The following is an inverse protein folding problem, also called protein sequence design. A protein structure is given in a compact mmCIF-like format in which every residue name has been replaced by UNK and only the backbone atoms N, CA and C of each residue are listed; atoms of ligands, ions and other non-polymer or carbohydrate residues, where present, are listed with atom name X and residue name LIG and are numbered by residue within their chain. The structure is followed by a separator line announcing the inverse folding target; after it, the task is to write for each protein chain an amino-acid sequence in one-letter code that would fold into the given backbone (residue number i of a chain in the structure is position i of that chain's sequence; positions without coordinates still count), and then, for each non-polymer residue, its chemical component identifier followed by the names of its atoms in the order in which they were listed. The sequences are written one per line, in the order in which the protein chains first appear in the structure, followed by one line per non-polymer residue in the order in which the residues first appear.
data_IF_251295990824
#
_entry.id   IF_251295990824
#
_cell.length_a   1.000
_cell.length_b   1.000
_cell.length_c   1.000
_cell.angle_alpha   90.00
_cell.angle_beta   90.00
_cell.angle_gamma   90.00
#
_symmetry.space_group_name_H-M   'P 1'
#
loop_
_entity.id
_entity.type
_entity.pdbx_description
1 polymer ?
#
# COMPACT_ATOMS: atom_id res chain seq x y z
N UNK A 1 -12.49 -8.77 -1.83
CA UNK A 1 -11.60 -8.90 -0.97
C UNK A 1 -12.42 -8.68 0.41
N UNK A 2 -12.72 -7.41 0.28
CA UNK A 2 -13.21 -6.59 1.75
C UNK A 2 -14.53 -7.71 2.31
N UNK A 3 -15.42 -8.15 1.38
CA UNK A 3 -16.27 -9.56 2.22
C UNK A 3 -15.44 -10.46 2.76
N UNK A 4 -14.22 -10.83 2.28
CA UNK A 4 -13.98 -11.88 2.89
C UNK A 4 -12.88 -11.47 4.22
N UNK A 5 -12.16 -9.91 4.13
CA UNK A 5 -11.65 -9.39 5.29
C UNK A 5 -12.67 -8.95 6.45
N UNK A 6 -13.63 -8.60 5.84
CA UNK A 6 -14.93 -8.39 6.77
C UNK A 6 -15.34 -9.38 7.56
N UNK A 7 -15.56 -10.79 7.13
CA UNK A 7 -15.78 -12.46 7.68
C UNK A 7 -14.75 -12.77 8.36
N UNK A 8 -13.52 -12.45 8.07
CA UNK A 8 -12.74 -13.06 9.20
C UNK A 8 -12.46 -11.99 10.17
N UNK A 9 -12.71 -11.13 10.02
CA UNK A 9 -12.99 -10.04 11.87
C UNK A 9 -13.53 -10.65 12.24
N UNK A 10 -14.83 -11.12 12.03
CA UNK A 10 -16.07 -11.31 12.67
C UNK A 10 -15.71 -12.77 13.17
N UNK A 11 -15.44 -13.68 12.42
CA UNK A 11 -14.95 -14.97 13.03
C UNK A 11 -14.19 -14.67 14.40
N UNK A 12 -13.14 -13.81 14.19
CA UNK A 12 -11.82 -13.32 15.19
C UNK A 12 -12.89 -12.75 16.47
N UNK A 13 -13.91 -12.09 16.56
CA UNK A 13 -14.54 -11.24 17.09
C UNK A 13 -15.38 -12.16 18.26
N UNK A 14 -15.99 -13.22 17.51
CA UNK A 14 -16.50 -14.32 17.63
C UNK A 14 -15.89 -15.33 18.54
N UNK A 15 -14.92 -15.38 18.16
CA UNK A 15 -13.86 -16.39 18.77
C UNK A 15 -13.71 -15.38 20.71
N UNK A 16 -12.95 -14.18 20.41
CA UNK A 16 -12.79 -13.41 21.70
C UNK A 16 -14.14 -13.59 22.27
N UNK A 17 -14.96 -13.35 21.93
CA UNK A 17 -16.45 -13.49 23.00
C UNK A 17 -16.67 -14.95 23.50
N UNK A 18 -16.97 -15.79 22.52
CA UNK A 18 -16.53 -17.39 23.34
C UNK A 18 -16.08 -17.68 24.52
N UNK A 19 -14.26 -16.26 24.25
CA UNK A 19 -13.61 -16.66 25.45
C UNK A 19 -13.94 -16.00 27.07
N UNK A 20 -15.44 -15.67 26.96
CA UNK A 20 -15.96 -15.56 28.10
C UNK A 20 -14.70 -13.69 28.80
N UNK A 21 -14.41 -12.99 28.49
CA UNK A 21 -13.58 -12.47 29.27
C UNK A 21 -14.23 -11.60 29.71
N UNK A 22 -13.50 -11.24 31.16
CA UNK A 22 -14.18 -10.14 31.97
C UNK A 22 -14.83 -8.78 31.56
N UNK A 23 -14.05 -8.19 30.60
CA UNK A 23 -13.60 -6.89 30.05
C UNK A 23 -13.53 -6.60 28.87
N UNK A 24 -14.21 -5.27 28.18
CA UNK A 24 -13.76 -4.81 26.65
C UNK A 24 -12.57 -4.80 26.39
N UNK A 25 -11.26 -4.43 27.39
CA UNK A 25 -10.15 -3.54 27.45
C UNK A 25 -9.34 -5.15 27.19
N UNK A 26 -10.20 -6.60 27.91
CA UNK A 26 -9.14 -7.47 27.55
C UNK A 26 -9.55 -8.36 26.02
N UNK A 27 -10.59 -8.24 25.92
CA UNK A 27 -11.21 -8.38 24.93
C UNK A 27 -10.21 -7.80 23.86
N UNK A 28 -10.55 -6.13 23.23
CA UNK A 28 -9.75 -5.30 22.71
C UNK A 28 -8.13 -5.89 22.42
N UNK A 29 -7.46 -6.29 23.80
CA UNK A 29 -5.74 -6.77 24.20
C UNK A 29 -5.89 -7.86 23.18
N UNK A 30 -6.77 -8.73 22.74
CA UNK A 30 -6.94 -9.94 22.62
C UNK A 30 -7.05 -9.90 20.56
N UNK A 31 -7.70 -8.61 20.67
CA UNK A 31 -7.99 -8.39 18.71
C UNK A 31 -6.76 -7.99 18.45
N UNK A 32 -5.75 -7.26 19.79
CA UNK A 32 -4.65 -6.33 18.69
C UNK A 32 -3.43 -7.69 18.15
N UNK A 33 -4.06 -8.91 18.42
CA UNK A 33 -3.10 -10.01 18.01
C UNK A 33 -3.11 -9.98 15.99
N UNK A 34 -4.90 -9.70 15.64
CA UNK A 34 -5.04 -9.49 14.65
C UNK A 34 -5.14 -8.22 14.03
N UNK A 35 -5.80 -7.49 14.84
CA UNK A 35 -5.24 -5.79 14.43
C UNK A 35 -5.05 -5.26 15.06
N UNK A 36 -3.38 -4.54 15.05
CA UNK A 36 -2.91 -3.40 15.81
C UNK A 36 -3.58 -3.05 16.04
N UNK A 37 -3.27 -1.71 17.18
CA UNK A 37 -3.38 -0.14 17.09
C UNK A 37 -4.52 0.26 18.25
N UNK A 38 -5.46 -1.10 18.74
CA UNK A 38 -6.38 -0.78 20.04
C UNK A 38 -6.46 -0.23 21.04
N UNK A 39 -6.88 0.65 21.49
CA UNK A 39 -6.55 1.21 22.75
C UNK A 39 -5.56 1.73 23.10
N UNK A 40 -4.56 2.60 22.20
CA UNK A 40 -3.61 3.57 22.00
C UNK A 40 -4.14 4.83 22.13
N UNK A 41 -3.61 5.43 23.58
CA UNK A 41 -4.35 6.78 24.02
C UNK A 41 -2.86 8.23 23.18
N UNK A 42 -2.08 7.62 23.28
CA UNK A 42 -1.09 8.60 22.23
C UNK A 42 -1.09 9.56 22.18
N UNK A 43 -0.34 11.24 22.49
CA UNK A 43 -1.33 11.96 20.96
C UNK A 43 -1.02 11.61 19.81
N UNK A 44 -2.32 12.34 19.05
CA UNK A 44 -1.93 12.40 17.22
C UNK A 44 -0.67 12.92 16.83
N UNK A 45 -0.03 11.69 16.54
CA UNK A 45 1.23 11.90 16.29
C UNK A 45 1.64 12.59 14.48
N UNK A 46 0.28 12.67 13.81
CA UNK A 46 -0.01 13.25 12.44
C UNK A 46 0.32 14.53 12.28
N UNK A 47 1.02 15.48 11.09
CA UNK A 47 1.45 16.53 10.89
C UNK A 47 -0.01 16.75 9.66
N UNK A 48 0.26 18.14 9.65
CA UNK A 48 -0.11 18.80 8.57
C UNK A 48 0.53 18.34 7.27
N UNK A 49 -0.21 17.67 5.92
CA UNK A 49 0.23 16.51 4.76
C UNK A 49 0.25 15.27 5.28
N UNK A 50 -0.23 15.10 5.91
CA UNK A 50 -0.17 13.30 6.19
C UNK A 50 -1.01 12.32 5.15
N UNK A 51 -0.84 11.02 4.44
CA UNK A 51 -2.22 10.74 4.26
C UNK A 51 -3.25 10.79 4.72
N UNK A 52 -4.70 10.72 3.69
CA UNK A 52 -6.24 10.78 4.92
C UNK A 52 -6.01 9.43 5.50
N UNK A 53 -5.87 8.17 4.17
CA UNK A 53 -6.34 6.86 4.91
C UNK A 53 -5.65 6.49 6.01
N UNK A 54 -4.14 6.31 6.32
CA UNK A 54 -3.49 6.18 7.54
C UNK A 54 -4.00 7.02 8.82
N UNK A 55 -4.06 8.30 8.48
CA UNK A 55 -4.69 9.48 9.49
C UNK A 55 -5.90 9.23 9.99
N UNK A 56 -6.87 8.72 8.84
CA UNK A 56 -8.34 8.21 9.52
C UNK A 56 -8.29 7.14 9.80
N UNK A 57 -7.90 5.88 9.45
CA UNK A 57 -7.17 4.57 10.04
C UNK A 57 -7.37 4.30 11.57
N UNK A 58 -6.13 5.44 11.78
CA UNK A 58 -5.51 5.54 13.16
C UNK A 58 -6.52 6.34 14.27
N UNK A 59 -7.61 7.50 13.45
CA UNK A 59 -8.39 7.72 14.73
C UNK A 59 -9.28 7.16 14.93
N UNK A 60 -9.39 6.56 13.71
CA UNK A 60 -10.90 5.36 13.99
C UNK A 60 -10.66 4.47 15.11
N UNK A 61 -9.72 3.79 14.84
CA UNK A 61 -8.94 2.71 15.87
C UNK A 61 -8.74 2.75 17.16
N UNK A 62 -8.57 4.08 17.32
CA UNK A 62 -8.31 5.15 19.03
C UNK A 62 -9.92 5.27 19.25
N UNK A 63 -10.74 5.34 18.97
CA UNK A 63 -11.84 5.86 19.33
C UNK A 63 -12.94 4.46 19.83
N UNK A 64 -12.30 3.24 19.45
CA UNK A 64 -12.79 1.90 19.82
C UNK A 64 -12.92 1.67 21.41
N UNK A 65 -13.65 1.19 21.86
CA UNK A 65 -13.75 1.11 22.82
C UNK A 65 -14.04 -0.47 23.41
N UNK A 66 -15.06 -0.75 22.49
CA UNK A 66 -15.90 -2.26 22.40
C UNK A 66 -15.37 -3.02 21.36
N UNK A 67 -15.23 -4.33 21.67
CA UNK A 67 -14.71 -5.26 20.39
C UNK A 67 -15.85 -5.55 19.39
N UNK A 68 -17.06 -5.29 19.77
CA UNK A 68 -18.25 -5.10 18.99
C UNK A 68 -17.94 -3.75 17.74
N UNK A 69 -17.37 -2.46 17.87
CA UNK A 69 -17.28 -1.77 17.13
C UNK A 69 -16.01 -2.21 15.71
N UNK A 70 -15.20 -3.34 16.18
CA UNK A 70 -13.93 -3.43 15.51
C UNK A 70 -14.51 -3.70 13.64
N UNK A 71 -16.07 -4.30 13.67
CA UNK A 71 -16.24 -4.95 12.67
C UNK A 71 -16.64 -4.15 11.75
N UNK A 72 -16.93 -2.66 11.60
CA UNK A 72 -17.08 -1.68 11.18
C UNK A 72 -16.22 -0.91 10.63
N UNK A 73 -14.86 -0.88 11.15
CA UNK A 73 -14.00 0.41 11.35
C UNK A 73 -13.44 0.20 9.70
N UNK A 74 -13.01 1.28 9.63
CA UNK A 74 -11.85 1.81 8.34
C UNK A 74 -10.86 0.93 7.98
N UNK A 75 -10.13 0.93 7.41
CA UNK A 75 -9.02 0.04 7.23
C UNK A 75 -8.94 0.25 5.78
N UNK A 76 -7.62 0.99 5.57
CA UNK A 76 -7.40 1.27 4.01
C UNK A 76 -6.95 -0.07 2.85
N UNK A 77 -6.47 -0.91 3.06
CA UNK A 77 -5.99 -1.84 2.50
C UNK A 77 -7.69 -2.86 2.67
N UNK A 78 -8.89 -2.91 3.12
CA UNK A 78 -9.83 -3.74 3.11
C UNK A 78 -10.16 -4.30 2.23
N UNK A 79 -10.28 -3.84 0.69
CA UNK A 79 -10.75 -3.60 -0.43
C UNK A 79 -9.70 -4.46 -1.09
N UNK A 80 -8.41 -4.59 -0.29
CA UNK A 80 -7.35 -5.27 -0.63
C UNK A 80 -6.40 -4.67 -2.01
N UNK A 81 -6.93 -3.31 -2.62
CA UNK A 81 -6.71 -2.64 -3.49
C UNK A 81 -5.41 -1.07 -2.89
N UNK A 82 -4.63 -0.86 -3.49
CA UNK A 82 -4.75 0.76 -3.96
C UNK A 82 -5.62 1.94 -4.14
N UNK A 83 -6.41 2.50 -4.33
CA UNK A 83 -6.91 3.92 -5.13
C UNK A 83 -6.06 3.92 -6.30
N UNK A 84 -6.33 4.74 -7.37
CA UNK A 84 -5.67 4.67 -8.14
C UNK A 84 -5.16 6.35 -8.48
N UNK A 85 -3.39 6.70 -8.51
CA UNK A 85 -3.17 7.81 -8.50
C UNK A 85 -2.77 8.69 -9.94
N UNK A 86 -2.83 7.93 -10.66
CA UNK A 86 -2.78 8.04 -12.35
C UNK A 86 -3.70 8.27 -12.90
N UNK A 87 -4.98 8.97 -12.32
CA UNK A 87 -6.06 9.75 -12.77
C UNK A 87 -6.17 9.72 -14.74
N UNK A 88 -5.20 10.35 -14.93
CA UNK A 88 -5.35 10.47 -16.52
C UNK A 88 -4.49 9.46 -17.49
N UNK A 89 -4.79 9.10 -18.53
CA UNK A 89 -4.12 8.70 -19.74
C UNK A 89 -2.59 9.27 -19.69
N UNK A 90 -2.94 11.03 -19.88
CA UNK A 90 -1.03 11.29 -19.91
C UNK A 90 -0.14 11.12 -18.76
N UNK A 91 -0.49 11.04 -17.39
CA UNK A 91 -0.34 10.66 -16.51
C UNK A 91 0.51 9.23 -16.50
N UNK A 92 -0.82 8.05 -17.09
CA UNK A 92 -0.28 6.61 -16.86
C UNK A 92 0.39 6.49 -18.02
N UNK A 93 0.44 7.71 -19.18
CA UNK A 93 1.22 6.82 -20.58
C UNK A 93 2.86 7.70 -20.19
N UNK A 94 3.01 8.72 -19.03
CA UNK A 94 4.23 9.39 -18.77
C UNK A 94 4.71 8.24 -17.77
N UNK A 95 4.44 7.96 -17.02
CA UNK A 95 4.60 7.14 -15.92
C UNK A 95 5.18 4.93 -16.80
N UNK A 96 4.83 5.28 -17.29
CA UNK A 96 5.00 3.40 -18.61
C UNK A 96 6.09 3.99 -19.14
N UNK A 97 6.17 5.25 -20.10
CA UNK A 97 7.48 5.52 -20.73
C UNK A 97 8.71 5.88 -19.88
N UNK A 98 8.39 6.13 -18.52
CA UNK A 98 9.54 6.55 -17.83
C UNK A 98 10.04 5.34 -17.49
N UNK A 99 9.14 4.37 -17.72
CA UNK A 99 9.43 3.06 -16.19
C UNK A 99 10.39 2.25 -17.94
N UNK A 100 9.37 1.93 -19.16
CA UNK A 100 9.93 1.70 -20.24
C UNK A 100 11.63 2.10 -20.40
N UNK A 101 11.86 3.31 -19.99
CA UNK A 101 13.30 4.23 -20.69
C UNK A 101 14.32 3.55 -19.76
N UNK A 102 13.82 3.49 -18.72
CA UNK A 102 14.86 3.40 -17.50
C UNK A 102 15.43 1.59 -17.19
N UNK A 103 14.05 0.67 -17.36
CA UNK A 103 14.74 -0.39 -17.85
C UNK A 103 15.49 -1.12 -18.86
N UNK A 104 15.29 -0.36 -20.28
CA UNK A 104 16.11 -0.54 -20.94
C UNK A 104 17.43 0.58 -20.97
N UNK A 105 17.21 1.23 -20.29
CA UNK A 105 18.49 2.03 -20.05
C UNK A 105 19.56 0.79 -18.92
N UNK A 106 18.89 0.33 -17.82
CA UNK A 106 19.60 -0.30 -17.09
C UNK A 106 19.77 -1.76 -18.24
N UNK A 107 18.79 -2.29 -18.85
CA UNK A 107 18.88 -4.14 -19.29
C UNK A 107 20.50 -3.88 -19.40
N UNK A 108 21.47 -5.00 -19.00
CA UNK A 108 22.20 -5.35 -19.40
C UNK A 108 22.46 -6.39 -20.82
N UNK A 109 22.82 -5.98 -21.90
CA UNK A 109 23.42 -6.51 -23.30
C UNK A 109 24.57 -7.72 -23.50
N UNK A 110 24.18 -8.62 -23.90
CA UNK A 110 25.23 -9.12 -24.67
C UNK A 110 25.49 -8.75 -25.87
N UNK A 111 27.18 -9.32 -26.66
CA UNK A 111 27.62 -8.54 -27.72
C UNK A 111 26.59 -9.75 -28.53
N UNK A 112 25.72 -8.76 -29.52
CA UNK A 112 25.01 -9.37 -30.70
C UNK A 112 23.60 -8.92 -29.83
N UNK A 113 22.86 -8.49 -29.20
CA UNK A 113 21.82 -8.35 -28.29
C UNK A 113 21.46 -6.63 -28.67
N UNK A 114 21.87 -6.27 -29.73
CA UNK A 114 21.60 -4.47 -29.70
C UNK A 114 20.51 -4.14 -29.82
N UNK A 115 19.57 -5.33 -30.71
CA UNK A 115 17.85 -4.87 -31.58
C UNK A 115 17.06 -5.36 -29.98
N UNK A 116 17.52 -5.93 -28.73
CA UNK A 116 16.92 -6.11 -28.08
C UNK A 116 16.21 -4.55 -27.40
N UNK A 117 14.96 -4.68 -27.23
CA UNK A 117 14.28 -3.22 -26.65
C UNK A 117 12.86 -4.01 -25.74
N UNK A 118 12.75 -3.70 -24.31
CA UNK A 118 11.85 -4.20 -23.48
C UNK A 118 10.70 -2.97 -24.00
N UNK A 119 9.37 -3.88 -24.37
CA UNK A 119 8.44 -2.96 -24.66
C UNK A 119 7.62 -2.53 -23.81
N UNK A 120 6.71 -1.41 -23.82
CA UNK A 120 5.33 -1.30 -22.83
C UNK A 120 4.93 -2.45 -22.42
N UNK A 121 4.91 -1.98 -21.25
CA UNK A 121 3.83 -3.00 -20.42
C UNK A 121 1.83 -2.88 -20.72
N UNK A 122 1.59 -3.10 -21.03
CA UNK A 122 0.23 -2.87 -21.49
C UNK A 122 -0.77 -3.21 -20.50
N UNK A 123 -0.40 -4.31 -19.77
CA UNK A 123 -0.91 -5.03 -18.51
C UNK A 123 -0.49 -4.13 -17.70
N UNK A 124 0.32 -3.73 -16.92
CA UNK A 124 0.56 -2.99 -15.92
C UNK A 124 -0.15 -1.42 -16.23
N UNK A 125 -0.32 -0.74 -17.53
CA UNK A 125 -1.45 0.44 -17.66
C UNK A 125 -2.62 -0.08 -17.30
N UNK A 126 -2.91 -1.36 -18.01
CA UNK A 126 -4.63 -1.64 -17.61
C UNK A 126 -4.52 -1.95 -15.96
N UNK A 127 -3.61 -2.73 -15.29
CA UNK A 127 -3.30 -2.47 -13.95
C UNK A 127 -4.15 -1.18 -13.00
N UNK A 128 -2.42 -0.09 -13.34
CA UNK A 128 -2.85 1.15 -12.89
C UNK A 128 -3.75 2.02 -13.31
N UNK A 129 -4.80 1.59 -14.12
CA UNK A 129 -5.85 2.37 -14.51
C UNK A 129 -6.80 2.39 -13.49
N UNK A 130 -6.55 1.02 -12.42
CA UNK A 130 -7.87 0.80 -11.43
C UNK A 130 -7.49 0.64 -10.42
N UNK A 131 -5.97 0.38 -10.17
CA UNK A 131 -5.37 0.21 -8.70
C UNK A 131 -3.67 0.25 -8.95
N UNK A 132 -3.07 1.15 -8.03
CA UNK A 132 -2.23 1.53 -7.66
C UNK A 132 -1.02 0.67 -7.22
N UNK A 133 -1.97 -0.46 -6.50
CA UNK A 133 -1.15 -1.74 -6.16
C UNK A 133 -2.43 -2.40 -5.32
N UNK A 134 -2.00 -3.92 -5.02
CA UNK A 134 -2.52 -5.29 -4.16
C UNK A 134 -1.49 -4.96 -2.97
N UNK A 135 -2.55 -4.66 -1.80
CA UNK A 135 -2.20 -4.62 -0.07
C UNK A 135 -2.88 -5.52 0.36
N UNK A 136 -2.59 -6.74 1.32
CA UNK A 136 -3.38 -7.18 2.14
C UNK A 136 -3.31 -6.75 3.48
N UNK A 137 -4.53 -6.55 4.17
CA UNK A 137 -4.33 -5.87 5.41
C UNK A 137 -3.97 -6.74 6.85
N UNK A 138 -3.41 -7.99 6.07
CA UNK A 138 -2.41 -9.24 7.04
C UNK A 138 -3.01 -9.11 8.24
N UNK A 139 -4.15 -9.43 7.90
CA UNK A 139 -4.75 -10.09 9.60
C UNK A 139 -4.98 -11.15 9.65
N UNK A 140 -4.12 -12.02 8.87
CA UNK A 140 -3.52 -13.53 8.97
C UNK A 140 -2.22 -13.32 9.67
N UNK A 141 -1.74 -12.39 9.25
CA UNK A 141 0.03 -12.40 9.53
C UNK A 141 0.68 -13.13 8.61
N UNK A 142 -0.13 -13.31 7.57
CA UNK A 142 0.72 -14.53 6.29
C UNK A 142 2.22 -14.01 5.40
N UNK A 143 2.23 -12.21 5.94
CA UNK A 143 3.55 -11.74 5.08
C UNK A 143 3.48 -11.86 3.67
N UNK A 144 2.32 -11.52 2.73
CA UNK A 144 2.63 -11.67 1.26
C UNK A 144 2.57 -9.86 1.46
N UNK A 145 3.88 -9.76 0.32
CA UNK A 145 4.26 -8.46 0.22
C UNK A 145 3.45 -7.75 -0.49
N UNK A 146 3.49 -6.87 -0.50
CA UNK A 146 2.64 -5.39 -1.08
C UNK A 146 2.79 -5.72 -2.49
N UNK A 147 2.30 -5.22 -3.47
CA UNK A 147 2.84 -4.65 -5.06
C UNK A 147 2.05 -4.04 -4.95
N UNK A 148 3.48 -2.64 -5.04
CA UNK A 148 2.99 -1.12 -5.43
C UNK A 148 4.00 -0.53 -6.61
N UNK A 149 3.36 -1.07 -7.79
CA UNK A 149 4.39 -0.04 -8.97
C UNK A 149 4.38 1.39 -9.08
N UNK A 150 3.18 2.09 -8.28
CA UNK A 150 3.56 3.54 -9.03
C UNK A 150 4.40 4.22 -8.17
N UNK A 151 4.91 4.23 -6.59
CA UNK A 151 6.13 4.02 -5.79
C UNK A 151 5.35 5.31 -5.80
N UNK A 152 3.87 5.10 -5.08
CA UNK A 152 3.24 6.82 -4.68
C UNK A 152 3.60 7.85 -5.67
N UNK A 153 3.52 7.97 -6.82
CA UNK A 153 3.61 8.98 -7.55
C UNK A 153 2.24 8.83 -8.32
N UNK A 154 1.77 10.39 -7.95
CA UNK A 154 0.66 10.40 -8.85
C UNK A 154 -0.45 11.91 -8.40
N UNK A 155 -1.39 12.11 -8.02
CA UNK A 155 -2.42 12.95 -7.15
C UNK A 155 -2.79 12.33 -6.23
N UNK A 156 -2.13 12.77 -4.64
CA UNK A 156 -1.95 12.52 -3.18
C UNK A 156 -3.10 13.32 -2.46
N UNK A 157 -4.20 12.76 -1.60
CA UNK A 157 -5.33 13.73 -0.77
C UNK A 157 -4.64 13.84 0.41
N UNK A 158 -4.61 15.04 0.95
CA UNK A 158 -3.79 15.11 1.79
C UNK A 158 -4.89 15.74 3.26
N UNK A 159 -4.36 15.48 4.34
CA UNK A 159 -5.12 16.06 5.14
C UNK A 159 -4.42 17.48 5.73
N UNK A 160 -5.01 18.91 4.96
CA UNK A 160 -4.81 20.05 5.82
C UNK A 160 -5.92 20.24 7.13
N UNK A 161 -5.69 20.29 8.44
CA UNK A 161 -6.38 21.25 9.31
C UNK A 161 -7.85 20.69 9.18
N UNK A 162 -8.16 19.62 8.77
CA UNK A 162 -9.74 18.41 8.73
C UNK A 162 -9.90 19.32 7.10
N UNK A 163 -9.54 19.32 6.32
CA UNK A 163 -9.72 20.04 4.99
C UNK A 163 -9.06 19.12 3.78
N UNK A 164 -9.30 18.43 2.88
CA UNK A 164 -9.18 18.26 1.96
C UNK A 164 -8.37 18.79 0.60
N UNK A 165 -6.76 18.50 0.70
CA UNK A 165 -6.23 19.11 -0.02
C UNK A 165 -5.55 18.28 -1.19
N UNK A 166 -6.05 18.45 -2.62
CA UNK A 166 -5.31 17.63 -3.64
C UNK A 166 -3.93 18.49 -4.12
N UNK A 167 -3.09 18.04 -4.35
CA UNK A 167 -1.90 18.54 -4.27
C UNK A 167 -1.88 17.61 -5.72
N UNK A 168 -1.59 18.41 -7.02
CA UNK A 168 -1.09 18.14 -8.06
C UNK A 168 0.32 18.82 -8.49
N UNK A 169 1.14 18.25 -8.80
CA UNK A 169 2.62 18.02 -9.34
C UNK A 169 2.86 18.65 -10.79
N UNK A 170 3.46 19.51 -11.51
CA UNK A 170 3.64 19.15 -12.51
C UNK A 170 4.20 17.72 -13.69
N UNK A 171 3.52 17.34 -14.39
CA UNK A 171 3.79 16.42 -15.02
C UNK A 171 5.41 16.02 -15.22
N UNK A 172 5.87 17.05 -15.28
CA UNK A 172 7.41 17.51 -16.00
C UNK A 172 8.33 16.62 -14.49
N UNK A 173 7.91 17.28 -13.40
CA UNK A 173 8.68 17.41 -12.10
C UNK A 173 8.52 16.13 -11.78
N UNK A 174 7.47 15.17 -11.91
CA UNK A 174 6.96 13.79 -11.38
C UNK A 174 7.91 12.88 -12.51
N UNK A 175 8.28 13.15 -13.32
CA UNK A 175 8.44 12.49 -14.33
C UNK A 175 10.18 12.41 -14.42
N UNK A 176 10.56 13.81 -13.89
CA UNK A 176 12.32 13.52 -13.09
C UNK A 176 12.57 12.85 -11.81
N UNK A 177 11.43 12.90 -10.87
CA UNK A 177 11.31 12.44 -9.66
C UNK A 177 11.20 11.02 -9.93
N UNK A 178 10.23 10.33 -10.82
CA UNK A 178 10.16 8.80 -10.64
C UNK A 178 11.75 8.56 -11.38
N UNK A 179 12.06 9.04 -12.28
CA UNK A 179 12.94 8.17 -13.20
C UNK A 179 14.12 8.32 -11.90
N UNK A 180 14.66 8.99 -11.15
CA UNK A 180 16.00 9.28 -10.27
C UNK A 180 15.30 8.23 -9.21
N UNK A 181 13.83 7.79 -8.57
CA UNK A 181 13.70 6.45 -8.06
C UNK A 181 13.77 5.20 -8.28
N UNK A 182 13.43 4.97 -9.61
CA UNK A 182 13.50 4.11 -10.57
C UNK A 182 14.95 3.37 -10.76
N UNK A 183 16.00 4.74 -11.07
CA UNK A 183 17.30 4.49 -11.16
C UNK A 183 17.86 3.95 -9.65
N UNK A 184 17.34 4.83 -8.67
CA UNK A 184 17.71 4.36 -7.41
C UNK A 184 17.35 2.69 -7.25
N UNK A 185 16.34 2.53 -7.58
CA UNK A 185 15.50 0.96 -7.28
C UNK A 185 15.97 0.09 -7.94
N UNK A 186 16.19 0.04 -9.83
CA UNK A 186 16.33 -0.89 -10.72
C UNK A 186 18.05 -0.74 -10.62
N UNK A 187 18.82 0.15 -10.24
CA UNK A 187 20.43 0.24 -10.98
C UNK A 187 21.69 0.21 -8.99
N UNK A 188 20.58 0.06 -8.00
CA UNK A 188 21.26 0.02 -6.70
C UNK A 188 21.70 -1.68 -6.37
N UNK A 189 22.47 -1.53 -5.60
CA UNK A 189 23.14 -2.75 -5.38
C UNK A 189 22.44 -3.89 -4.49
N UNK A 190 21.11 -3.14 -4.13
CA UNK A 190 20.36 -3.94 -2.76
C UNK A 190 18.99 -3.96 -3.76
N UNK A 191 18.81 -4.12 -5.29
CA UNK A 191 17.56 -4.20 -5.92
C UNK A 191 16.81 -5.74 -5.60
N UNK A 192 17.65 -6.91 -5.42
CA UNK A 192 17.27 -8.09 -5.24
C UNK A 192 17.82 -8.48 -3.32
N UNK A 193 17.05 -7.74 -2.60
CA UNK A 193 17.01 -8.69 -0.86
C UNK A 193 16.39 -9.93 -1.27
N UNK A 194 16.70 -11.12 -2.39
CA UNK A 194 16.69 -12.34 -2.24
C UNK A 194 17.40 -13.12 -0.99
N UNK A 195 16.86 -13.54 0.32
CA UNK A 195 17.22 -14.11 0.59
C UNK A 195 17.20 -16.06 -0.44
N UNK A 196 18.89 -16.23 -0.66
CA UNK A 196 19.24 -17.29 -1.25
C UNK A 196 18.61 -18.53 -0.19
N UNK A 197 17.52 -19.37 -0.18
CA UNK A 197 17.65 -20.27 0.75
C UNK A 197 18.35 -21.60 0.17
N UNK A 198 19.62 -21.49 1.07
CA UNK A 198 20.62 -22.32 0.94
C UNK A 198 20.50 -23.97 1.06
N UNK A 199 19.06 -24.32 1.38
CA UNK A 199 18.46 -25.59 1.22
C UNK A 199 17.90 -26.12 -0.17
N UNK A 200 18.01 -25.69 -1.30
CA UNK A 200 17.72 -26.21 -2.74
C UNK A 200 19.40 -26.70 -2.83
N UNK A 201 20.55 -27.34 -2.66
CA UNK A 201 21.52 -28.04 -2.76
C UNK A 201 21.73 -29.68 -2.69
#
# INVERSE_FOLDING_TARGET
MESSNRQFLQDRIDEIEAMNLPSEEEKLKRMCAYWPGFGDKSEDPWKDRDSVGPVRQHREQRSVTRLADVKTLYHMYMDGTLPPTLLTDEWRQMYLETLQSVCNEAAIRDEGDEDFEIPLCHELGSFIKYADGVHDPDFHRSGIPPFEPTLSIGIVNYTIKDSLAIYELPISRVREELKCSLQESLCGENFIDGVVDEDLK
#
